data_IF_206245774791
#
_entry.id   IF_206245774791
#
_cell.length_a   1.000
_cell.length_b   1.000
_cell.length_c   1.000
_cell.angle_alpha   90.00
_cell.angle_beta   90.00
_cell.angle_gamma   90.00
#
_symmetry.space_group_name_H-M   'P 1'
#
loop_
_entity.id
_entity.type
_entity.pdbx_description
1 polymer ?
#
# COMPACT_ATOMS: atom_id res chain seq x y z
N UNK A 1 7.50 -8.15 2.57
CA UNK A 1 6.26 -7.29 1.54
C UNK A 1 7.19 -8.11 0.01
N UNK A 2 6.36 -8.65 0.12
CA UNK A 2 6.45 -8.64 -1.78
C UNK A 2 6.12 -7.88 -2.53
N UNK A 3 6.32 -6.87 -3.46
CA UNK A 3 5.67 -5.14 -3.84
C UNK A 3 5.75 -5.86 -5.53
N UNK A 4 5.81 -6.88 -5.89
CA UNK A 4 5.73 -7.47 -7.42
C UNK A 4 6.25 -6.77 -8.31
N UNK A 5 7.45 -5.67 -7.58
CA UNK A 5 8.57 -4.58 -8.88
C UNK A 5 10.03 -5.33 -9.10
N UNK A 6 10.42 -5.24 -10.52
CA UNK A 6 11.41 -5.81 -10.70
C UNK A 6 11.81 -4.65 -11.54
N UNK A 7 13.69 -4.60 -11.20
CA UNK A 7 14.66 -3.34 -10.96
C UNK A 7 14.96 -3.51 -12.91
N UNK A 8 14.45 -4.81 -13.43
CA UNK A 8 14.99 -5.07 -15.00
C UNK A 8 13.90 -5.96 -15.31
N UNK A 9 13.80 -5.53 -16.69
CA UNK A 9 13.37 -6.34 -17.65
C UNK A 9 13.09 -7.49 -18.27
N UNK A 10 12.23 -8.55 -17.60
CA UNK A 10 13.07 -9.74 -18.23
C UNK A 10 12.60 -10.07 -19.79
N UNK A 11 13.19 -10.68 -20.22
CA UNK A 11 13.18 -11.54 -21.43
C UNK A 11 12.00 -12.14 -21.88
N UNK A 12 10.92 -12.06 -22.59
CA UNK A 12 9.42 -12.51 -22.56
C UNK A 12 8.10 -11.91 -21.78
N UNK A 13 8.94 -10.48 -21.27
CA UNK A 13 7.67 -9.77 -20.23
C UNK A 13 6.95 -9.29 -21.32
N UNK A 14 5.85 -9.13 -21.27
CA UNK A 14 4.57 -9.05 -21.23
C UNK A 14 3.95 -7.21 -21.71
N UNK A 15 3.71 -6.98 -22.69
CA UNK A 15 3.46 -5.03 -22.67
C UNK A 15 2.01 -4.67 -22.24
N UNK A 16 1.89 -3.91 -20.68
CA UNK A 16 0.94 -3.13 -20.47
C UNK A 16 0.90 -2.36 -21.68
N UNK A 17 -0.24 -2.28 -22.08
CA UNK A 17 -0.74 -0.91 -22.81
C UNK A 17 -1.42 0.07 -22.17
N UNK A 18 -0.82 1.43 -21.87
CA UNK A 18 -1.84 2.18 -20.74
C UNK A 18 -2.95 2.75 -22.10
N UNK A 19 -3.82 3.42 -22.08
CA UNK A 19 -5.13 3.88 -22.29
C UNK A 19 -6.03 4.77 -22.13
N UNK A 20 -5.87 6.10 -22.17
CA UNK A 20 -7.47 7.09 -21.76
C UNK A 20 -8.46 6.81 -22.03
N UNK A 21 -8.94 7.05 -21.73
CA UNK A 21 -10.94 6.30 -22.15
C UNK A 21 -11.55 7.63 -23.79
N UNK A 22 -10.45 8.51 -23.53
CA UNK A 22 -10.90 9.78 -24.50
C UNK A 22 -9.80 9.45 -25.80
N UNK A 23 -8.80 8.29 -25.78
CA UNK A 23 -7.66 8.39 -26.71
C UNK A 23 -8.41 6.71 -27.67
N UNK A 24 -9.45 6.23 -27.02
CA UNK A 24 -9.35 4.50 -27.24
C UNK A 24 -9.40 4.32 -28.24
N UNK A 25 -10.67 5.25 -29.24
CA UNK A 25 -10.86 4.94 -30.38
C UNK A 25 -9.90 5.21 -31.37
N UNK A 26 -8.68 6.67 -31.25
CA UNK A 26 -8.22 6.88 -32.04
C UNK A 26 -6.66 5.53 -31.91
N UNK A 27 -6.59 4.98 -30.58
CA UNK A 27 -5.61 4.09 -30.62
C UNK A 27 -6.09 2.97 -31.33
N UNK A 28 -7.53 2.47 -30.96
CA UNK A 28 -7.87 1.03 -32.04
C UNK A 28 -7.86 1.31 -33.34
N UNK A 29 -7.80 2.57 -33.87
CA UNK A 29 -7.74 2.92 -35.39
C UNK A 29 -6.52 2.91 -35.94
N UNK A 30 -5.86 2.48 -35.12
CA UNK A 30 -4.24 2.64 -35.29
C UNK A 30 -3.44 1.41 -35.14
N UNK A 31 -4.58 0.13 -34.53
CA UNK A 31 -3.73 -1.58 -34.42
C UNK A 31 -4.39 -1.73 -35.81
N UNK A 32 -3.91 -3.27 -36.07
CA UNK A 32 -3.94 -4.34 -37.00
C UNK A 32 -5.85 -4.88 -36.72
N UNK A 33 -6.10 -5.28 -38.52
CA UNK A 33 -7.60 -5.60 -38.33
C UNK A 33 -7.71 -7.06 -37.02
N UNK A 34 -7.18 -7.64 -36.96
CA UNK A 34 -6.78 -8.61 -35.74
C UNK A 34 -6.92 -8.31 -34.77
N UNK A 35 -6.14 -7.48 -34.06
CA UNK A 35 -6.60 -6.57 -33.12
C UNK A 35 -7.38 -5.97 -32.73
N UNK A 36 -8.28 -4.72 -33.69
CA UNK A 36 -9.37 -4.16 -33.36
C UNK A 36 -10.34 -5.24 -33.27
N UNK A 37 -10.50 -6.24 -34.26
CA UNK A 37 -11.64 -7.45 -34.13
C UNK A 37 -11.72 -7.79 -32.65
N UNK A 38 -10.51 -7.95 -32.30
CA UNK A 38 -10.57 -9.37 -30.56
C UNK A 38 -10.82 -7.90 -29.71
N UNK A 39 -10.62 -6.99 -29.71
CA UNK A 39 -10.64 -5.30 -28.85
C UNK A 39 -12.50 -5.53 -28.90
N UNK A 40 -12.91 -5.49 -30.02
CA UNK A 40 -14.73 -5.52 -30.10
C UNK A 40 -15.09 -6.35 -29.24
N UNK A 41 -14.96 -7.82 -29.62
CA UNK A 41 -15.44 -8.91 -29.39
C UNK A 41 -15.40 -8.83 -27.88
N UNK A 42 -14.13 -8.46 -27.35
CA UNK A 42 -14.20 -8.32 -25.73
C UNK A 42 -14.89 -7.63 -25.19
N UNK A 43 -15.32 -6.55 -25.91
CA UNK A 43 -16.52 -5.25 -25.12
C UNK A 43 -15.55 -4.56 -24.57
N UNK A 44 -13.64 -4.31 -24.66
CA UNK A 44 -13.14 -3.32 -24.25
C UNK A 44 -13.16 -2.09 -24.55
N UNK A 45 -13.46 -1.08 -23.46
CA UNK A 45 -13.49 0.65 -24.33
C UNK A 45 -12.77 1.71 -23.43
N UNK A 46 -11.59 1.32 -22.89
CA UNK A 46 -10.70 1.57 -21.81
C UNK A 46 -11.23 2.17 -20.61
N UNK A 47 -12.60 1.76 -20.32
CA UNK A 47 -13.05 2.46 -18.67
C UNK A 47 -11.94 2.10 -17.76
N UNK A 48 -11.86 2.92 -16.96
CA UNK A 48 -10.45 3.32 -15.68
C UNK A 48 -11.15 1.80 -15.25
N UNK A 49 -9.64 1.33 -14.84
CA UNK A 49 -10.06 -0.20 -13.94
C UNK A 49 -10.24 -1.25 -15.07
N UNK A 50 -10.60 -0.95 -16.24
CA UNK A 50 -10.86 -2.12 -17.13
C UNK A 50 -9.28 -2.54 -17.74
N UNK A 51 -9.43 -3.79 -17.81
CA UNK A 51 -8.07 -4.58 -18.76
C UNK A 51 -8.99 -5.55 -19.83
N UNK A 52 -8.21 -5.75 -20.89
CA UNK A 52 -7.98 -6.67 -22.15
C UNK A 52 -6.64 -7.58 -22.30
N UNK A 53 -7.22 -8.50 -22.10
CA UNK A 53 -6.02 -9.53 -22.60
C UNK A 53 -5.90 -10.01 -23.80
N UNK A 54 -5.06 -9.33 -24.53
CA UNK A 54 -4.78 -9.62 -26.27
C UNK A 54 -3.83 -10.78 -26.48
N UNK A 55 -4.03 -11.52 -27.20
CA UNK A 55 -3.62 -12.70 -27.62
C UNK A 55 -2.77 -13.12 -29.06
N UNK A 56 -1.57 -13.70 -28.70
CA UNK A 56 -0.74 -13.57 -30.19
C UNK A 56 -1.61 -14.74 -30.95
N UNK A 57 -0.77 -14.88 -32.90
CA UNK A 57 -0.96 -15.90 -33.05
C UNK A 57 -1.10 -17.19 -32.73
N UNK A 58 -0.38 -17.62 -31.56
CA UNK A 58 0.10 -19.06 -31.10
C UNK A 58 -0.75 -18.68 -29.84
N UNK A 59 -2.11 -17.94 -29.83
CA UNK A 59 -2.65 -17.74 -28.30
C UNK A 59 -2.07 -17.78 -27.26
N UNK A 60 -1.16 -17.51 -26.96
CA UNK A 60 -0.28 -16.92 -25.87
C UNK A 60 -0.38 -15.08 -25.39
N UNK A 61 -0.46 -14.69 -24.40
CA UNK A 61 -0.68 -13.51 -23.68
C UNK A 61 0.64 -12.51 -24.59
N UNK A 62 0.15 -11.90 -25.47
CA UNK A 62 0.76 -10.73 -26.29
C UNK A 62 0.78 -9.68 -25.78
N UNK A 63 -0.26 -8.71 -24.98
CA UNK A 63 -0.28 -7.33 -24.48
C UNK A 63 -1.74 -7.55 -23.34
N UNK A 64 -1.36 -6.58 -22.54
CA UNK A 64 -2.54 -6.45 -22.10
C UNK A 64 -3.00 -4.86 -21.94
N UNK A 65 -4.39 -4.11 -22.42
CA UNK A 65 -4.61 -3.21 -22.72
C UNK A 65 -5.66 -3.00 -21.23
N UNK A 66 -5.01 -1.70 -21.06
CA UNK A 66 -5.62 -0.82 -19.48
C UNK A 66 -6.14 0.16 -19.73
N UNK A 67 -7.61 0.49 -19.66
CA UNK A 67 -8.36 1.33 -19.12
C UNK A 67 -7.96 2.19 -17.70
N UNK A 68 -7.51 3.33 -18.61
CA UNK A 68 -7.06 4.30 -16.88
C UNK A 68 -7.07 5.80 -16.95
N UNK A 69 -7.18 6.14 -16.07
CA UNK A 69 -7.30 7.80 -15.65
C UNK A 69 -5.78 8.53 -15.92
N UNK A 70 -5.77 9.56 -16.42
CA UNK A 70 -4.07 9.86 -16.57
C UNK A 70 -3.14 10.55 -15.36
N UNK A 71 -4.12 10.80 -14.57
CA UNK A 71 -3.52 11.31 -13.29
C UNK A 71 -3.93 10.18 -12.09
N UNK A 72 -3.72 8.83 -12.19
CA UNK A 72 -4.02 8.22 -10.84
C UNK A 72 -2.97 7.03 -10.04
N UNK A 73 -3.07 7.11 -8.88
CA UNK A 73 -1.91 6.54 -8.37
C UNK A 73 -2.10 4.75 -8.49
N UNK A 74 -3.66 5.23 -8.11
CA UNK A 74 -4.28 3.32 -8.40
C UNK A 74 -4.78 2.67 -9.52
N UNK A 75 -3.98 3.31 -10.95
CA UNK A 75 -4.41 2.62 -12.03
C UNK A 75 -3.45 1.17 -12.35
N UNK A 76 -2.48 1.25 -11.60
CA UNK A 76 -2.00 -0.49 -11.30
C UNK A 76 -2.51 -1.10 -10.15
N UNK A 77 -3.11 -0.43 -9.48
CA UNK A 77 -3.29 -1.20 -8.15
C UNK A 77 -4.20 -2.64 -7.78
N UNK A 78 -4.94 -3.08 -8.77
CA UNK A 78 -5.55 -3.86 -8.82
C UNK A 78 -5.38 -5.23 -9.90
N UNK A 79 -3.64 -5.34 -10.55
CA UNK A 79 -2.91 -5.58 -11.44
C UNK A 79 -2.27 -7.22 -10.57
N UNK A 80 -2.09 -6.50 -9.32
CA UNK A 80 -1.03 -7.42 -9.25
C UNK A 80 -1.76 -8.93 -8.68
N UNK A 81 -2.93 -8.51 -8.08
CA UNK A 81 -4.32 -9.43 -7.97
C UNK A 81 -5.15 -10.09 -9.82
N UNK A 82 -5.47 -9.55 -10.52
CA UNK A 82 -6.55 -9.85 -11.47
C UNK A 82 -5.31 -10.20 -12.73
N UNK A 83 -4.05 -9.95 -12.86
CA UNK A 83 -3.47 -10.45 -14.26
C UNK A 83 -3.13 -11.85 -14.03
N UNK A 84 -2.77 -12.45 -15.19
CA UNK A 84 -2.18 -13.76 -15.34
C UNK A 84 -0.62 -14.00 -14.69
N UNK A 85 -0.05 -14.81 -13.90
CA UNK A 85 0.98 -15.13 -13.38
C UNK A 85 1.82 -14.55 -14.64
N UNK A 86 3.50 -14.19 -14.61
CA UNK A 86 4.11 -13.28 -15.36
C UNK A 86 4.42 -12.05 -14.82
N UNK A 87 5.62 -12.26 -16.16
CA UNK A 87 6.41 -10.54 -15.94
C UNK A 87 5.65 -9.30 -16.77
N UNK A 88 5.52 -8.57 -16.27
CA UNK A 88 5.43 -7.54 -17.25
C UNK A 88 5.70 -6.07 -17.13
N UNK A 89 5.80 -5.92 -18.25
CA UNK A 89 6.12 -3.43 -18.23
C UNK A 89 5.42 -2.78 -18.75
N UNK A 90 5.75 -1.70 -18.82
CA UNK A 90 4.84 -0.28 -19.35
C UNK A 90 5.50 -0.40 -20.64
N UNK A 91 4.41 -0.33 -21.73
CA UNK A 91 5.03 -0.12 -23.39
C UNK A 91 5.65 1.19 -23.60
N UNK A 92 4.67 1.99 -22.80
CA UNK A 92 5.32 3.45 -23.12
C UNK A 92 6.11 4.07 -21.56
N UNK A 93 6.83 5.00 -22.00
CA UNK A 93 7.76 5.56 -20.63
C UNK A 93 6.65 6.86 -20.31
N UNK A 94 6.28 6.98 -19.26
CA UNK A 94 5.75 7.95 -18.42
C UNK A 94 6.44 9.22 -18.56
N UNK A 95 6.56 9.88 -17.99
CA UNK A 95 7.08 11.12 -17.30
C UNK A 95 7.85 10.38 -15.95
N UNK A 96 9.22 11.09 -15.85
CA UNK A 96 9.28 10.17 -14.39
C UNK A 96 8.60 9.90 -12.94
N UNK A 97 8.01 11.03 -12.43
CA UNK A 97 7.12 11.40 -11.54
C UNK A 97 5.91 10.39 -11.36
N UNK A 98 5.27 10.33 -13.11
CA UNK A 98 3.84 9.14 -13.05
C UNK A 98 4.58 7.57 -13.23
N UNK A 99 5.78 7.50 -13.81
CA UNK A 99 6.30 6.03 -13.67
C UNK A 99 6.36 5.90 -11.77
N UNK A 100 6.86 6.87 -11.84
CA UNK A 100 6.95 6.64 -9.64
C UNK A 100 5.43 5.95 -8.93
N UNK A 101 4.52 6.96 -9.45
CA UNK A 101 3.06 6.87 -9.24
C UNK A 101 2.46 5.48 -9.52
N UNK A 102 2.84 5.31 -10.93
CA UNK A 102 1.94 4.20 -11.18
C UNK A 102 3.03 2.88 -10.54
N UNK A 103 4.04 2.65 -9.86
CA UNK A 103 4.60 1.73 -9.68
C UNK A 103 4.43 1.55 -7.96
N UNK A 104 4.17 3.06 -7.57
CA UNK A 104 3.73 2.67 -6.12
C UNK A 104 2.55 2.41 -5.96
N UNK A 105 1.50 2.86 -6.91
CA UNK A 105 0.25 1.83 -7.22
C UNK A 105 0.26 0.43 -7.34
N UNK A 106 0.69 0.01 -8.38
CA UNK A 106 0.86 -1.29 -8.34
C UNK A 106 1.60 -2.11 -6.57
N UNK A 107 2.72 -1.76 -6.12
CA UNK A 107 3.34 -2.17 -5.14
C UNK A 107 2.30 -2.00 -3.90
N UNK A 108 1.35 -0.86 -4.11
CA UNK A 108 -0.08 -0.61 -2.93
C UNK A 108 -0.48 -1.65 -3.05
N UNK A 109 -1.04 -2.41 -4.51
CA UNK A 109 -1.80 -3.55 -4.91
C UNK A 109 -1.48 -4.75 -4.46
N UNK A 110 -0.14 -5.28 -4.39
CA UNK A 110 0.38 -6.23 -4.13
C UNK A 110 0.14 -6.79 -2.87
N UNK A 111 -0.01 -5.39 -1.61
CA UNK A 111 -0.38 -5.98 -0.25
C UNK A 111 -1.05 -6.74 0.16
N UNK A 112 -0.52 -7.75 0.68
CA UNK A 112 -1.23 -8.94 1.30
C UNK A 112 -1.02 -8.88 2.86
N UNK A 113 -2.50 -8.56 3.45
CA UNK A 113 -2.26 -9.29 5.15
C UNK A 113 -2.79 -10.93 5.68
N UNK A 114 -1.26 -11.50 5.31
CA UNK A 114 -1.64 -12.64 6.12
C UNK A 114 -0.93 -13.62 7.05
N UNK A 115 -0.98 -12.49 8.10
CA UNK A 115 -0.49 -12.67 9.63
C UNK A 115 -1.28 -13.86 10.34
N UNK A 116 -2.31 -14.14 9.93
CA UNK A 116 -3.69 -14.97 10.71
C UNK A 116 -4.18 -16.30 9.68
N UNK A 117 -4.04 -15.62 8.33
CA UNK A 117 -4.50 -16.56 6.96
C UNK A 117 -3.50 -16.89 6.17
N UNK A 118 -2.92 -17.56 5.42
CA UNK A 118 -2.50 -17.98 4.57
C UNK A 118 -2.95 -17.63 3.38
N UNK A 119 -2.22 -16.71 2.43
CA UNK A 119 -2.72 -16.00 0.96
C UNK A 119 -2.09 -16.82 0.04
N UNK A 120 -2.68 -17.35 -1.16
CA UNK A 120 -1.36 -17.58 -2.15
C UNK A 120 -0.59 -16.13 -2.67
N UNK A 121 0.54 -16.47 -3.00
CA UNK A 121 1.01 -15.52 -3.62
C UNK A 121 0.83 -14.49 -4.62
N UNK A 122 1.01 -13.26 -5.03
CA UNK A 122 0.10 -12.62 -6.52
C UNK A 122 1.44 -13.12 -7.11
N UNK A 123 1.39 -13.62 -8.30
CA UNK A 123 2.18 -14.33 -9.34
C UNK A 123 2.60 -13.37 -10.66
N UNK A 124 1.49 -11.97 -10.49
CA UNK A 124 2.20 -11.39 -11.44
C UNK A 124 3.21 -10.05 -10.87
N UNK A 125 4.21 -9.69 -12.01
CA UNK A 125 5.57 -8.63 -11.45
C UNK A 125 5.34 -7.74 -12.16
N UNK A 126 5.70 -6.17 -11.70
CA UNK A 126 6.08 -5.68 -13.12
C UNK A 126 7.42 -4.84 -12.66
N UNK A 127 7.92 -4.92 -14.35
CA UNK A 127 8.97 -4.24 -14.60
C UNK A 127 8.94 -2.77 -15.10
N UNK A 128 9.93 -2.07 -14.00
CA UNK A 128 9.78 -0.42 -14.12
C UNK A 128 11.22 -0.06 -14.77
N UNK A 129 11.15 1.07 -15.40
CA UNK A 129 12.69 1.58 -16.45
C UNK A 129 13.78 1.95 -14.94
N UNK A 130 14.82 1.89 -15.38
CA UNK A 130 15.63 2.18 -14.45
C UNK A 130 15.84 3.95 -14.22
N UNK A 131 15.25 4.24 -14.94
CA UNK A 131 14.60 5.99 -14.66
C UNK A 131 14.00 6.10 -13.48
N UNK A 132 13.39 5.10 -13.02
CA UNK A 132 12.23 4.96 -11.93
C UNK A 132 12.83 5.04 -10.37
N UNK A 133 13.21 6.26 -9.75
CA UNK A 133 13.50 5.47 -8.11
C UNK A 133 12.80 4.45 -7.30
N UNK A 134 13.47 3.16 -8.14
CA UNK A 134 12.66 1.86 -7.46
C UNK A 134 13.01 1.99 -5.65
N UNK A 135 13.64 2.42 -5.46
CA UNK A 135 14.54 2.60 -3.63
C UNK A 135 13.15 3.37 -3.27
N UNK A 136 13.06 4.53 -3.67
CA UNK A 136 12.04 5.64 -3.57
C UNK A 136 10.53 4.71 -3.04
N UNK A 137 9.65 4.03 -4.60
CA UNK A 137 8.82 3.37 -4.26
C UNK A 137 8.76 2.06 -3.09
N UNK A 138 9.63 1.56 -2.79
CA UNK A 138 9.92 0.41 -1.95
C UNK A 138 9.74 1.34 -0.39
N UNK A 139 9.96 2.47 -0.45
CA UNK A 139 10.37 2.98 1.08
C UNK A 139 8.95 3.24 1.58
N UNK A 140 8.51 3.99 0.34
CA UNK A 140 7.10 3.94 0.18
C UNK A 140 5.91 3.43 0.94
N UNK A 141 6.05 2.08 -0.10
CA UNK A 141 5.47 0.85 0.08
C UNK A 141 5.33 -0.20 1.66
N UNK A 142 6.59 -0.09 1.89
CA UNK A 142 7.43 -0.88 3.30
C UNK A 142 6.46 0.45 4.43
N UNK A 143 6.55 1.91 4.30
CA UNK A 143 5.78 2.31 5.51
C UNK A 143 4.42 2.22 5.45
N UNK A 144 3.36 2.39 4.18
CA UNK A 144 2.11 2.23 4.14
C UNK A 144 1.89 0.61 4.17
N UNK A 145 2.47 -0.28 3.95
CA UNK A 145 2.06 -1.65 4.63
C UNK A 145 2.57 -2.01 6.22
N UNK A 146 3.51 -1.12 6.57
CA UNK A 146 3.86 -1.09 8.09
C UNK A 146 2.39 -0.50 8.52
N UNK A 147 1.93 0.69 8.15
CA UNK A 147 0.37 0.93 8.89
C UNK A 147 -0.72 -0.02 8.75
N UNK A 148 -0.78 -0.51 8.00
CA UNK A 148 -1.88 -1.57 7.47
C UNK A 148 -1.67 -2.76 8.06
N UNK A 149 -0.20 -3.31 8.21
CA UNK A 149 -0.41 -4.30 9.08
C UNK A 149 -0.72 -4.10 10.71
N UNK A 150 -0.58 -2.84 11.55
CA UNK A 150 -0.51 -2.18 12.42
C UNK A 150 -2.05 -2.17 12.82
N UNK A 151 -2.66 -1.22 11.72
CA UNK A 151 -4.07 -1.54 11.58
C UNK A 151 -5.13 -2.62 11.60
N UNK A 152 -4.74 -3.53 10.62
CA UNK A 152 -5.18 -4.54 10.35
C UNK A 152 -5.05 -5.90 11.58
N UNK A 153 -4.16 -5.61 12.22
CA UNK A 153 -4.42 -6.57 13.56
C UNK A 153 -5.32 -6.71 14.39
N UNK A 154 -5.16 -7.61 15.11
CA UNK A 154 -6.77 -7.53 16.29
C UNK A 154 -5.96 -6.82 17.28
N UNK A 155 -7.13 -5.86 18.07
CA UNK A 155 -6.37 -5.53 19.17
C UNK A 155 -5.89 -6.45 20.29
N UNK A 156 -6.45 -7.61 20.68
CA UNK A 156 -5.49 -8.31 21.48
C UNK A 156 -3.89 -8.47 21.08
N UNK A 157 -3.78 -8.35 19.68
CA UNK A 157 -2.15 -8.74 19.03
C UNK A 157 -1.74 -7.18 18.93
N UNK A 158 -2.39 -6.16 19.42
CA UNK A 158 -1.55 -4.46 19.04
C UNK A 158 -2.45 -4.29 19.84
N UNK A 159 -2.35 -3.94 21.31
CA UNK A 159 -2.25 -2.98 22.29
C UNK A 159 -1.29 -2.55 22.71
N UNK A 160 -1.26 -1.60 23.72
CA UNK A 160 0.00 -0.23 23.42
C UNK A 160 1.37 -1.26 23.98
N UNK A 161 1.46 -2.38 24.30
CA UNK A 161 3.10 -2.51 24.19
C UNK A 161 3.42 -2.96 23.17
N UNK A 162 2.35 -3.41 22.44
CA UNK A 162 2.73 -4.40 21.36
C UNK A 162 2.92 -2.85 19.84
N UNK A 163 2.73 -1.79 20.25
CA UNK A 163 2.59 -0.68 19.46
C UNK A 163 3.94 -0.16 19.80
N UNK A 164 3.96 0.11 21.21
CA UNK A 164 5.61 0.66 21.45
C UNK A 164 6.44 -0.62 20.72
N UNK A 165 6.31 -1.79 20.97
CA UNK A 165 7.26 -2.68 19.83
C UNK A 165 7.74 -2.09 18.74
N UNK A 166 6.55 -2.03 18.00
CA UNK A 166 6.58 -1.47 16.54
C UNK A 166 7.48 -0.70 16.81
N UNK A 167 7.16 0.51 17.07
CA UNK A 167 8.11 1.78 17.55
C UNK A 167 9.15 1.79 18.00
N UNK A 168 9.77 1.28 19.02
CA UNK A 168 11.24 0.35 19.23
C UNK A 168 11.84 -0.17 18.19
N UNK A 169 10.99 -0.95 17.61
CA UNK A 169 11.64 -1.81 16.36
C UNK A 169 12.09 -0.61 15.34
N UNK A 170 11.37 0.03 14.63
CA UNK A 170 11.04 1.14 14.10
C UNK A 170 12.73 2.28 14.26
N UNK A 171 12.66 2.42 15.61
CA UNK A 171 14.33 3.09 16.09
C UNK A 171 15.33 2.64 15.47
N UNK A 172 15.00 1.37 16.40
CA UNK A 172 16.21 0.30 16.14
C UNK A 172 16.99 0.22 14.71
N UNK A 173 16.04 0.31 13.94
CA UNK A 173 16.05 0.06 12.01
C UNK A 173 16.51 1.47 11.62
N UNK A 174 16.41 2.93 12.21
CA UNK A 174 16.88 4.03 12.05
C UNK A 174 17.92 4.59 12.61
N UNK A 175 18.47 4.03 13.72
CA UNK A 175 19.11 3.92 14.78
C UNK A 175 18.65 5.53 15.44
N UNK A 176 17.28 5.61 15.58
CA UNK A 176 16.58 6.57 15.93
C UNK A 176 16.92 6.74 17.95
N UNK A 177 16.24 7.43 18.64
CA UNK A 177 16.34 7.18 20.22
C UNK A 177 14.78 6.76 20.29
N UNK A 178 14.65 6.25 21.28
CA UNK A 178 12.96 5.65 21.80
C UNK A 178 12.71 5.59 23.26
N UNK A 179 11.71 6.29 23.91
CA UNK A 179 11.32 6.35 25.42
C UNK A 179 10.29 6.23 25.02
N UNK A 180 9.35 5.42 26.20
CA UNK A 180 8.00 4.84 26.54
C UNK A 180 7.98 5.51 27.67
N UNK A 181 6.86 5.87 28.04
CA UNK A 181 6.38 6.56 29.78
C UNK A 181 5.36 5.29 29.71
N UNK A 182 4.92 4.86 30.86
CA UNK A 182 4.25 3.60 31.32
C UNK A 182 3.31 3.95 32.70
N UNK A 183 2.07 3.65 32.78
CA UNK A 183 0.83 3.59 33.67
C UNK A 183 1.09 4.80 34.92
N UNK A 184 1.63 4.58 35.74
CA UNK A 184 1.22 5.69 36.51
C UNK A 184 2.44 6.66 36.86
N UNK A 185 3.58 6.20 35.68
CA UNK A 185 4.59 7.33 35.79
C UNK A 185 4.20 8.38 34.95
N UNK A 186 3.20 8.24 33.99
CA UNK A 186 2.71 9.11 33.29
C UNK A 186 1.88 10.24 34.64
N UNK A 187 1.64 10.03 35.44
CA UNK A 187 1.38 10.95 36.51
C UNK A 187 2.45 11.93 37.37
N UNK A 188 3.22 11.17 37.14
CA UNK A 188 4.56 11.98 37.73
C UNK A 188 5.04 12.80 36.63
N UNK A 189 5.33 12.18 35.63
CA UNK A 189 5.83 13.25 34.38
C UNK A 189 4.61 14.35 33.55
N UNK A 190 3.43 14.34 34.56
CA UNK A 190 2.84 15.46 34.18
C UNK A 190 1.96 14.85 32.62
N UNK A 191 1.28 13.83 32.33
CA UNK A 191 0.73 13.36 31.43
C UNK A 191 -0.63 12.45 31.86
N UNK A 192 -1.43 13.03 33.01
CA UNK A 192 -2.73 12.53 32.86
C UNK A 192 -3.90 12.68 32.49
N UNK A 193 -3.74 12.98 31.54
CA UNK A 193 -5.09 12.34 30.67
C UNK A 193 -4.90 11.41 29.67
N UNK A 194 -3.67 10.93 29.54
CA UNK A 194 -3.00 9.61 28.67
C UNK A 194 -3.24 8.77 29.48
N UNK A 195 -3.28 8.70 31.10
CA UNK A 195 -3.49 8.23 32.28
C UNK A 195 -5.33 7.62 32.41
N UNK A 196 -5.81 8.76 32.47
CA UNK A 196 -7.04 9.12 33.11
C UNK A 196 -8.05 7.94 31.97
N UNK A 197 -7.95 8.12 30.78
CA UNK A 197 -8.59 7.23 29.59
C UNK A 197 -7.85 5.61 29.34
N UNK A 198 -6.49 5.45 29.61
CA UNK A 198 -6.07 3.98 29.52
C UNK A 198 -6.20 3.29 31.00
N UNK A 199 -6.13 3.91 31.99
CA UNK A 199 -6.07 3.04 33.10
C UNK A 199 -7.16 2.33 33.75
N UNK A 200 -8.59 2.22 33.10
CA UNK A 200 -9.59 1.11 32.90
C UNK A 200 -9.05 -0.10 32.19
N UNK A 201 -8.35 0.16 30.88
CA UNK A 201 -7.69 -1.31 30.79
C UNK A 201 -6.74 -2.07 31.31
N UNK A 202 -6.81 -3.71 30.92
CA UNK A 202 -5.69 -4.63 31.45
C UNK A 202 -4.48 -4.13 31.53
N UNK A 203 -4.21 -3.46 30.23
CA UNK A 203 -3.25 -3.08 29.04
C UNK A 203 -2.91 -1.98 29.78
N UNK A 204 -1.66 -1.63 30.20
CA UNK A 204 -0.80 -0.07 31.04
C UNK A 204 -1.00 0.93 29.84
N UNK A 205 -1.63 2.32 29.92
CA UNK A 205 -1.04 3.41 29.20
C UNK A 205 0.15 3.43 28.96
N UNK A 206 0.71 3.49 27.84
CA UNK A 206 2.11 4.32 27.26
C UNK A 206 1.68 5.95 26.65
N UNK A 207 2.79 6.33 26.55
CA UNK A 207 3.26 7.66 25.69
C UNK A 207 4.66 7.20 24.94
N UNK A 208 4.76 7.37 23.92
CA UNK A 208 5.16 6.75 23.25
C UNK A 208 6.28 8.48 22.48
N UNK A 209 7.68 8.28 23.08
CA UNK A 209 8.78 9.59 22.01
C UNK A 209 9.98 8.61 21.28
N UNK A 210 9.67 8.72 19.70
CA UNK A 210 10.76 8.67 18.87
C UNK A 210 11.18 9.87 18.25
N UNK A 211 12.81 9.95 18.72
CA UNK A 211 13.70 11.27 17.93
C UNK A 211 14.26 11.11 17.24
N UNK A 212 14.33 11.52 16.03
CA UNK A 212 15.41 10.92 14.50
C UNK A 212 15.88 12.27 14.18
N UNK A 213 16.82 12.83 13.54
CA UNK A 213 17.53 13.46 12.63
C UNK A 213 18.77 14.35 13.32
N UNK A 214 19.23 15.57 13.01
CA UNK A 214 20.18 16.62 13.64
C UNK A 214 19.47 17.39 14.39
N UNK A 215 20.02 17.34 15.66
CA UNK A 215 19.05 18.67 16.19
C UNK A 215 19.50 19.85 16.02
N UNK A 216 20.39 20.35 14.85
CA UNK A 216 20.32 21.63 14.35
C UNK A 216 19.78 21.99 13.41
N UNK A 217 19.09 21.13 12.71
CA UNK A 217 17.58 20.87 11.47
C UNK A 217 16.55 21.61 12.18
N UNK A 218 15.52 22.05 11.55
CA UNK A 218 14.40 22.75 12.24
C UNK A 218 13.90 21.31 12.57
N UNK A 219 12.79 21.67 13.76
CA UNK A 219 12.11 20.59 14.38
C UNK A 219 11.03 19.99 13.70
N UNK A 220 10.80 19.26 13.34
CA UNK A 220 8.88 18.56 12.84
C UNK A 220 8.35 17.51 14.09
N UNK A 221 7.56 17.81 14.57
CA UNK A 221 6.77 16.44 15.68
C UNK A 221 5.94 15.90 15.33
N UNK A 222 5.60 14.75 15.07
CA UNK A 222 4.47 13.92 14.44
C UNK A 222 3.91 13.67 15.97
N UNK A 223 2.47 13.96 15.85
CA UNK A 223 1.47 12.89 17.12
C UNK A 223 0.98 12.11 16.49
N UNK A 224 0.60 10.81 16.94
CA UNK A 224 -0.35 10.01 16.72
C UNK A 224 -1.26 9.89 17.12
N UNK A 225 -2.87 9.42 17.95
CA UNK A 225 -2.93 9.08 18.33
C UNK A 225 -3.26 7.58 18.33
N UNK A 226 -3.08 6.60 19.15
CA UNK A 226 -2.79 5.50 19.15
C UNK A 226 -3.59 4.68 20.26
N UNK A 227 -5.19 4.90 20.05
CA UNK A 227 -6.21 3.97 21.17
C UNK A 227 -6.04 2.42 20.63
N UNK A 228 -5.26 1.25 21.04
CA UNK A 228 -5.21 0.71 20.59
C UNK A 228 -6.39 -0.08 20.84
N UNK A 229 -7.21 0.25 21.24
CA UNK A 229 -9.16 -0.42 21.23
C UNK A 229 -9.99 0.98 21.94
N UNK A 230 -10.91 1.52 21.50
CA UNK A 230 -12.14 2.07 21.46
C UNK A 230 -13.34 1.37 21.79
N UNK A 231 -13.80 1.32 23.12
CA UNK A 231 -15.17 0.72 23.58
C UNK A 231 -16.11 1.70 23.70
N UNK A 232 -15.57 3.19 23.51
CA UNK A 232 -16.53 4.07 24.28
C UNK A 232 -16.15 4.51 25.68
N UNK A 233 -15.93 3.47 26.48
CA UNK A 233 -15.42 3.57 28.04
C UNK A 233 -17.22 3.18 28.61
N UNK A 234 -17.34 4.25 29.80
CA UNK A 234 -18.84 3.89 29.85
C UNK A 234 -19.87 4.13 29.52
N UNK A 235 -19.89 5.34 28.36
CA UNK A 235 -20.37 5.79 27.24
C UNK A 235 -20.39 4.48 25.95
N UNK A 236 -20.85 3.64 26.51
CA UNK A 236 -20.30 2.17 25.39
C UNK A 236 -20.83 2.78 24.19
N UNK A 237 -19.76 2.26 23.00
CA UNK A 237 -20.57 2.07 21.80
C UNK A 237 -21.38 1.13 21.50
N UNK A 238 -22.29 1.32 20.47
CA UNK A 238 -23.32 0.28 20.20
C UNK A 238 -21.99 -0.91 19.33
N UNK A 239 -22.79 -2.11 19.31
CA UNK A 239 -21.94 -3.35 18.32
C UNK A 239 -21.61 -2.51 16.96
N UNK A 240 -22.25 -2.26 16.21
CA UNK A 240 -21.65 -1.70 15.12
C UNK A 240 -20.84 -0.21 15.25
N UNK A 241 -20.78 0.50 15.83
CA UNK A 241 -19.57 1.39 16.17
C UNK A 241 -18.34 0.69 16.80
N UNK A 242 -18.60 -0.45 17.47
CA UNK A 242 -17.47 -0.89 17.97
C UNK A 242 -16.75 -1.72 17.27
N UNK A 243 -17.03 -2.42 16.28
CA UNK A 243 -16.75 -3.82 14.90
C UNK A 243 -15.45 -3.45 14.60
N UNK A 244 -15.21 -2.05 14.41
CA UNK A 244 -13.35 -1.88 13.12
C UNK A 244 -13.03 -0.82 14.37
N UNK A 245 -13.33 -0.91 15.84
CA UNK A 245 -11.90 0.07 16.63
C UNK A 245 -11.07 -0.30 16.81
N UNK A 246 -10.42 -1.60 16.49
CA UNK A 246 -9.41 -1.93 16.66
C UNK A 246 -8.05 -0.78 15.84
N UNK A 247 -9.10 -0.14 14.49
CA UNK A 247 -8.22 1.45 13.51
C UNK A 247 -7.81 2.32 14.46
N UNK A 248 -8.47 2.86 15.64
CA UNK A 248 -8.73 4.06 16.23
C UNK A 248 -7.29 4.36 16.84
N UNK A 249 -6.02 3.54 16.18
CA UNK A 249 -4.78 4.20 16.59
C UNK A 249 -3.86 4.40 15.50
#
# INVERSE_FOLDING_TARGET
MHDGLLEQRPDGAVPLILIVENEFETWLASQDQATQRWVNSCGFQAKPGSNCLVPNADHALASVLLGIRADDIWALGALPASLPAGSYYLASEPEPERLERLGLGWALGAYQFSRYKERPALAASLALPASCDLAHIRRLAAATSLVRDLINTPAEDMMPEHLAAAAEQLAKKYAASFEQIIGDELLARNYPTIHAVGRASAHPPRLLDLRWGDPAHPKLTLVGKGVCFDSGGLDIKPASGMRLMKKDM
#
